data_IF_535301615719
#
_entry.id   IF_535301615719
#
_cell.length_a   1.000
_cell.length_b   1.000
_cell.length_c   1.000
_cell.angle_alpha   90.00
_cell.angle_beta   90.00
_cell.angle_gamma   90.00
#
_symmetry.space_group_name_H-M   'P 1'
#
loop_
_entity.id
_entity.type
_entity.pdbx_description
1 polymer ?
#
# COMPACT_ATOMS: atom_id res chain seq x y z
N UNK A 1 7.68 15.83 -12.38
CA UNK A 1 6.92 14.35 -12.68
C UNK A 1 6.37 14.52 -11.02
N UNK A 2 5.49 13.77 -11.27
CA UNK A 2 4.48 13.45 -10.04
C UNK A 2 5.03 12.25 -8.81
N UNK A 3 5.15 12.58 -7.77
CA UNK A 3 5.63 11.96 -6.98
C UNK A 3 4.73 10.64 -6.21
N UNK A 4 5.42 9.33 -6.59
CA UNK A 4 4.68 8.31 -6.07
C UNK A 4 5.29 7.25 -4.65
N UNK A 5 4.41 6.68 -4.01
CA UNK A 5 4.89 5.58 -3.18
C UNK A 5 3.83 4.91 -2.79
N UNK A 6 4.67 3.72 -3.02
CA UNK A 6 4.09 2.14 -3.18
C UNK A 6 4.24 1.77 -1.66
N UNK A 7 3.03 1.46 -1.03
CA UNK A 7 2.69 1.15 0.33
C UNK A 7 2.67 -0.75 0.55
N UNK A 8 4.28 -1.39 1.57
CA UNK A 8 4.08 -2.53 0.85
C UNK A 8 4.13 -3.27 2.38
N UNK A 9 3.20 -3.72 3.08
CA UNK A 9 3.03 -4.23 4.56
C UNK A 9 3.25 -5.32 4.19
N UNK A 10 4.07 -6.23 4.91
CA UNK A 10 4.46 -7.36 4.71
C UNK A 10 5.18 -7.79 6.29
N UNK A 11 4.52 -8.52 6.74
CA UNK A 11 4.82 -9.22 8.28
C UNK A 11 4.58 -10.87 8.43
N UNK A 12 6.20 -11.04 8.39
CA UNK A 12 6.33 -12.42 8.54
C UNK A 12 7.88 -12.45 7.96
N UNK A 13 8.79 -13.12 7.82
CA UNK A 13 9.87 -13.38 7.16
C UNK A 13 9.96 -13.25 5.45
N UNK A 14 10.34 -12.26 5.20
CA UNK A 14 10.89 -11.78 3.90
C UNK A 14 11.37 -12.92 2.85
N UNK A 15 10.77 -13.73 1.95
CA UNK A 15 11.22 -14.69 0.90
C UNK A 15 12.58 -14.10 0.23
N UNK A 16 13.26 -15.05 0.18
CA UNK A 16 14.13 -15.41 -0.40
C UNK A 16 14.51 -14.28 -2.13
N UNK A 17 13.59 -14.41 -2.42
CA UNK A 17 13.05 -13.97 -4.10
C UNK A 17 12.91 -12.24 -3.48
N UNK A 18 12.70 -11.72 -2.18
CA UNK A 18 13.41 -10.71 -2.27
C UNK A 18 13.95 -9.22 -2.59
N UNK A 19 15.01 -10.01 -3.08
CA UNK A 19 16.43 -9.36 -3.54
C UNK A 19 15.74 -8.35 -4.74
N UNK A 20 15.44 -9.88 -5.62
CA UNK A 20 15.02 -9.46 -6.69
C UNK A 20 13.91 -8.57 -6.61
N UNK A 21 13.05 -8.17 -6.06
CA UNK A 21 11.55 -6.89 -5.55
C UNK A 21 12.82 -5.45 -5.61
N UNK A 22 13.80 -5.68 -4.57
CA UNK A 22 14.73 -4.91 -4.25
C UNK A 22 15.44 -4.05 -5.31
N UNK A 23 15.84 -4.91 -6.31
CA UNK A 23 16.64 -4.59 -7.51
C UNK A 23 15.94 -4.01 -8.52
N UNK A 24 14.73 -4.30 -8.77
CA UNK A 24 13.33 -3.56 -9.39
C UNK A 24 13.39 -2.23 -8.65
N UNK A 25 13.38 -2.16 -7.27
CA UNK A 25 13.16 -0.92 -6.93
C UNK A 25 13.92 0.23 -7.34
N UNK A 26 14.83 -0.50 -6.95
CA UNK A 26 16.24 0.12 -7.02
C UNK A 26 16.10 0.85 -8.69
N UNK A 27 15.70 -0.10 -9.58
CA UNK A 27 16.07 0.41 -10.98
C UNK A 27 14.57 1.21 -11.49
N UNK A 28 13.60 1.45 -11.00
CA UNK A 28 12.58 2.66 -10.56
C UNK A 28 12.79 3.63 -9.47
N UNK A 29 13.85 4.50 -10.09
CA UNK A 29 14.34 5.55 -8.77
C UNK A 29 13.48 6.40 -8.35
N UNK A 30 12.50 6.88 -9.52
CA UNK A 30 11.59 7.98 -9.58
C UNK A 30 10.27 7.50 -9.05
N UNK A 31 10.02 6.12 -7.92
CA UNK A 31 9.15 5.50 -7.47
C UNK A 31 9.75 5.25 -5.83
N UNK A 32 8.82 5.83 -5.20
CA UNK A 32 9.00 5.49 -3.67
C UNK A 32 8.17 4.26 -3.18
N UNK A 33 9.03 3.68 -2.38
CA UNK A 33 8.35 1.83 -1.52
C UNK A 33 8.34 2.20 -0.26
N UNK A 34 7.47 2.29 0.98
CA UNK A 34 7.01 1.95 2.11
C UNK A 34 6.91 1.17 2.20
N UNK A 35 8.07 0.14 2.89
CA UNK A 35 8.08 -1.44 3.82
C UNK A 35 7.50 -1.13 5.00
N UNK A 36 6.63 -1.44 5.33
CA UNK A 36 5.91 -2.07 6.81
C UNK A 36 6.45 -3.19 7.08
N UNK A 37 7.12 -3.67 8.22
CA UNK A 37 7.57 -5.24 8.41
C UNK A 37 7.93 -5.53 9.47
N UNK A 38 7.91 -6.35 10.27
CA UNK A 38 8.47 -7.61 11.63
C UNK A 38 9.57 -8.34 11.13
N UNK A 39 10.10 -8.10 9.94
CA UNK A 39 11.75 -8.73 9.51
C UNK A 39 12.46 -8.00 9.74
N UNK A 40 12.95 -7.84 10.63
CA UNK A 40 14.46 -6.35 11.27
C UNK A 40 15.78 -6.88 11.04
N UNK A 41 16.05 -8.00 9.54
CA UNK A 41 16.98 -8.08 8.81
C UNK A 41 17.63 -6.96 8.03
N UNK A 42 19.10 -6.66 8.50
CA UNK A 42 20.06 -5.65 7.53
C UNK A 42 19.78 -6.59 5.87
N UNK A 43 18.84 -5.88 5.16
CA UNK A 43 18.70 -5.83 3.71
C UNK A 43 19.27 -4.66 3.06
N UNK A 44 19.92 -5.22 1.90
CA UNK A 44 20.77 -3.80 0.93
C UNK A 44 19.55 -2.98 0.61
N UNK A 45 18.83 -2.56 0.87
CA UNK A 45 17.68 -1.77 1.13
C UNK A 45 18.14 -0.42 -0.27
N UNK A 46 17.61 -0.32 -1.49
CA UNK A 46 17.99 0.85 -2.08
C UNK A 46 17.20 2.47 -1.45
N UNK A 47 18.08 3.19 -2.10
CA UNK A 47 17.47 4.60 -1.57
C UNK A 47 16.27 4.98 -1.95
N UNK A 48 15.27 4.67 -2.21
CA UNK A 48 14.07 5.13 -2.46
C UNK A 48 13.13 3.75 -1.73
N UNK A 49 13.59 3.17 -0.52
CA UNK A 49 12.96 1.58 -0.26
C UNK A 49 12.84 2.17 1.21
N UNK A 50 12.37 3.12 1.74
CA UNK A 50 11.92 3.29 3.21
C UNK A 50 11.16 2.08 4.14
N UNK A 51 12.46 1.40 4.84
CA UNK A 51 12.04 0.65 5.82
C UNK A 51 11.87 0.69 6.68
N UNK A 52 10.21 0.51 7.53
CA UNK A 52 9.89 0.73 8.83
C UNK A 52 9.55 -0.30 8.95
N UNK A 53 10.52 -1.15 10.36
CA UNK A 53 10.29 -1.89 11.39
C UNK A 53 9.51 -1.81 12.22
N UNK A 54 8.60 -2.74 12.58
CA UNK A 54 7.44 -2.50 13.53
C UNK A 54 6.92 -3.93 13.65
N UNK A 55 5.85 -4.39 14.74
CA UNK A 55 4.86 -5.38 14.93
C UNK A 55 4.21 -4.82 14.23
N UNK A 56 3.34 -6.34 13.65
CA UNK A 56 2.21 -6.78 13.12
C UNK A 56 0.92 -6.45 14.14
N UNK A 57 0.69 -6.10 15.47
CA UNK A 57 0.21 -5.34 16.76
C UNK A 57 0.44 -3.99 16.39
N UNK A 58 1.05 -3.77 16.17
CA UNK A 58 1.42 -2.20 16.36
C UNK A 58 0.69 -1.55 15.22
N UNK A 59 0.50 -2.17 14.34
CA UNK A 59 0.39 -1.69 12.61
C UNK A 59 -1.30 -1.82 13.06
N UNK A 60 -1.73 -3.01 13.50
CA UNK A 60 -3.28 -3.00 13.80
C UNK A 60 -3.99 -2.14 14.73
N UNK A 61 -2.66 -1.81 16.27
CA UNK A 61 -3.47 -0.97 17.17
C UNK A 61 -3.67 0.14 16.16
N UNK A 62 -2.93 0.90 15.07
CA UNK A 62 -2.48 2.41 14.67
C UNK A 62 -3.64 2.51 13.83
N UNK A 63 -4.12 1.08 13.04
CA UNK A 63 -5.26 0.85 12.20
C UNK A 63 -6.29 1.07 12.88
N UNK A 64 -6.43 0.63 14.34
CA UNK A 64 -7.75 0.88 14.94
C UNK A 64 -8.14 2.40 15.21
N UNK A 65 -7.05 3.31 15.24
CA UNK A 65 -7.53 4.04 15.88
C UNK A 65 -8.32 5.01 15.36
N UNK A 66 -8.17 4.33 13.65
CA UNK A 66 -9.14 5.40 12.86
C UNK A 66 -10.44 5.04 12.74
N UNK A 67 -10.73 4.27 13.14
CA UNK A 67 -12.50 3.65 13.29
C UNK A 67 -13.06 3.57 14.38
N UNK A 68 -14.40 4.00 14.50
CA UNK A 68 -14.94 3.59 16.19
C UNK A 68 -15.87 2.45 16.36
N UNK A 69 -15.33 1.64 15.36
CA UNK A 69 -15.97 -0.37 15.25
C UNK A 69 -14.37 -1.01 15.25
N UNK A 70 -14.65 -2.30 15.66
CA UNK A 70 -13.10 -3.22 16.29
C UNK A 70 -13.06 -3.22 14.10
N UNK A 71 -11.51 -3.45 13.88
CA UNK A 71 -11.13 -3.96 13.14
C UNK A 71 -11.41 -5.81 13.27
N UNK A 72 -11.44 -6.44 12.31
CA UNK A 72 -10.76 -7.54 12.31
C UNK A 72 -9.89 -7.62 11.28
N UNK A 73 -8.16 -7.98 11.97
CA UNK A 73 -7.11 -7.90 11.39
C UNK A 73 -6.62 -8.84 12.28
N UNK A 74 -7.00 -10.05 12.74
CA UNK A 74 -6.45 -10.91 13.20
C UNK A 74 -4.58 -11.16 12.53
N UNK A 75 -4.48 -11.93 11.40
CA UNK A 75 -3.98 -12.12 10.56
C UNK A 75 -2.84 -11.12 9.58
N UNK A 76 -1.64 -11.35 9.18
CA UNK A 76 -1.19 -10.25 7.71
C UNK A 76 -1.61 -10.16 6.86
N UNK A 77 -2.31 -11.52 6.00
CA UNK A 77 -2.45 -11.92 5.12
C UNK A 77 -3.99 -10.51 4.43
N UNK A 78 -4.83 -10.58 5.52
CA UNK A 78 -6.13 -9.80 5.77
C UNK A 78 -5.25 -8.40 5.35
N UNK A 79 -4.18 -7.80 6.00
CA UNK A 79 -4.11 -6.43 5.24
C UNK A 79 -4.29 -6.60 3.71
N UNK A 80 -4.49 -7.74 3.14
CA UNK A 80 -5.05 -6.94 1.28
C UNK A 80 -6.57 -6.47 1.28
N UNK A 81 -7.22 -6.85 2.03
CA UNK A 81 -8.17 -6.73 2.23
C UNK A 81 -8.84 -4.84 2.82
N UNK A 82 -6.87 -3.74 3.30
CA UNK A 82 -7.46 -3.15 3.77
C UNK A 82 -6.54 -2.12 2.76
N UNK A 83 -6.30 -2.61 1.76
CA UNK A 83 -5.60 -1.81 0.30
C UNK A 83 -5.91 -0.89 -0.07
N UNK A 84 -7.35 -0.77 -0.47
CA UNK A 84 -8.14 0.78 -1.01
C UNK A 84 -8.01 1.32 0.35
N UNK A 85 -8.38 1.47 1.38
CA UNK A 85 -7.72 2.47 2.89
C UNK A 85 -6.36 2.97 3.26
N UNK A 86 -5.21 2.39 2.23
CA UNK A 86 -3.77 2.33 2.95
C UNK A 86 -3.81 4.46 2.80
N UNK A 87 -4.18 5.01 1.69
CA UNK A 87 -4.49 6.32 1.85
C UNK A 87 -4.71 7.00 2.74
N UNK A 88 -5.77 6.68 3.28
CA UNK A 88 -6.52 7.22 4.71
C UNK A 88 -5.67 6.61 5.60
N UNK A 89 -5.74 5.51 5.85
CA UNK A 89 -4.74 4.50 7.20
C UNK A 89 -3.20 5.43 6.84
N UNK A 90 -2.95 5.47 6.07
CA UNK A 90 -1.33 5.91 6.07
C UNK A 90 -0.96 7.34 5.88
N UNK A 91 -1.87 8.15 5.56
CA UNK A 91 -1.74 9.47 5.33
C UNK A 91 -0.23 10.54 5.92
N UNK A 92 -0.27 10.51 6.78
CA UNK A 92 1.12 10.53 7.44
C UNK A 92 2.42 10.24 6.69
N UNK A 93 2.39 9.38 6.36
CA UNK A 93 3.57 8.59 5.33
C UNK A 93 3.79 9.39 3.96
N UNK A 94 2.43 9.02 3.53
CA UNK A 94 1.95 9.61 2.32
C UNK A 94 2.04 10.84 2.03
N UNK A 95 2.10 11.94 2.87
CA UNK A 95 1.74 13.63 2.80
C UNK A 95 3.42 13.52 1.93
N UNK A 96 2.73 14.36 1.01
CA UNK A 96 3.53 14.98 -0.44
C UNK A 96 3.81 14.09 -1.08
N UNK A 97 3.08 13.41 -1.84
CA UNK A 97 3.36 12.48 -2.38
C UNK A 97 1.79 12.93 -3.25
N UNK A 98 2.00 12.91 -4.73
CA UNK A 98 0.47 12.78 -5.53
C UNK A 98 -0.11 11.57 -5.66
N UNK A 99 0.40 10.31 -6.03
CA UNK A 99 0.17 9.28 -5.72
C UNK A 99 0.14 8.51 -5.10
N UNK A 100 -0.47 7.04 -4.35
CA UNK A 100 0.27 6.04 -3.12
C UNK A 100 -0.28 4.90 -4.51
N UNK A 101 0.13 3.50 -4.04
CA UNK A 101 -0.10 2.57 -4.43
C UNK A 101 0.21 1.33 -3.45
N UNK A 102 -0.16 0.40 -4.12
CA UNK A 102 0.05 -0.77 -3.48
C UNK A 102 0.40 -2.15 -4.13
N UNK A 103 1.29 -3.14 -3.95
CA UNK A 103 2.17 -4.18 -4.52
C UNK A 103 2.01 -4.90 -4.42
N UNK A 104 2.62 -6.50 -4.72
CA UNK A 104 3.03 -7.59 -3.93
C UNK A 104 4.31 -8.19 -3.91
N UNK A 105 5.40 -8.22 -2.84
CA UNK A 105 6.52 -8.59 -2.70
C UNK A 105 7.31 -9.54 -3.55
N UNK A 106 6.40 -10.47 -4.32
CA UNK A 106 6.59 -11.18 -4.95
C UNK A 106 6.96 -11.07 -6.64
N UNK A 107 6.80 -9.48 -6.83
CA UNK A 107 6.84 -8.76 -8.24
C UNK A 107 8.00 -8.26 -8.63
N UNK A 108 8.47 -8.47 -9.60
CA UNK A 108 9.46 -7.58 -10.53
C UNK A 108 9.09 -6.88 -11.45
N UNK A 109 9.32 -5.42 -11.26
CA UNK A 109 9.10 -4.49 -11.83
C UNK A 109 10.33 -3.72 -13.42
N UNK A 110 9.85 -3.91 -14.69
CA UNK A 110 10.43 -3.13 -15.39
C UNK A 110 10.74 -1.97 -15.47
N UNK A 111 10.84 -1.09 -16.38
CA UNK A 111 10.40 0.55 -16.03
C UNK A 111 9.12 0.69 -15.86
N UNK A 112 9.24 0.99 -14.92
CA UNK A 112 7.28 1.87 -14.90
C UNK A 112 7.34 3.29 -15.07
N UNK A 113 8.16 3.78 -15.46
CA UNK A 113 8.04 5.26 -16.21
C UNK A 113 7.15 4.91 -17.31
N UNK A 114 7.76 3.73 -18.31
CA UNK A 114 7.33 3.66 -19.59
C UNK A 114 5.62 3.30 -19.43
N UNK A 115 5.09 2.82 -18.78
CA UNK A 115 3.77 1.97 -18.80
C UNK A 115 3.00 3.35 -17.99
N UNK A 116 3.38 3.73 -16.71
CA UNK A 116 3.36 4.85 -16.28
C UNK A 116 3.41 5.97 -16.37
N UNK A 117 2.82 6.56 -17.32
CA UNK A 117 3.14 8.32 -18.19
C UNK A 117 2.85 9.72 -17.26
N UNK A 118 3.46 10.54 -17.44
CA UNK A 118 2.88 11.78 -16.45
C UNK A 118 1.00 11.98 -17.44
N UNK A 119 0.44 11.57 -18.56
CA UNK A 119 -0.32 11.90 -19.31
C UNK A 119 -1.06 11.15 -18.63
N UNK A 120 -0.93 9.77 -17.96
CA UNK A 120 -2.31 8.59 -17.62
C UNK A 120 -2.07 9.45 -15.95
N UNK A 121 -1.24 9.82 -15.34
CA UNK A 121 -1.33 10.38 -13.92
C UNK A 121 -2.21 12.03 -14.06
N UNK A 122 -1.93 12.63 -14.97
CA UNK A 122 -2.40 13.67 -15.24
C UNK A 122 -4.58 13.33 -14.93
N UNK A 123 -4.82 12.56 -16.14
CA UNK A 123 -5.95 11.89 -16.28
C UNK A 123 -6.91 11.11 -15.39
N UNK A 124 -6.19 10.59 -14.82
CA UNK A 124 -6.79 8.61 -13.99
C UNK A 124 -6.86 9.31 -12.53
N UNK A 125 -7.55 8.87 -11.83
CA UNK A 125 -7.56 8.84 -10.48
C UNK A 125 -7.06 7.27 -9.75
N UNK A 126 -7.47 6.30 -10.66
CA UNK A 126 -6.99 5.24 -10.36
C UNK A 126 -6.31 4.55 -11.25
N UNK A 127 -5.32 3.71 -11.53
CA UNK A 127 -4.57 3.10 -12.29
C UNK A 127 -4.14 1.80 -11.82
N UNK A 128 -4.35 1.00 -12.80
CA UNK A 128 -4.55 -0.33 -12.45
C UNK A 128 -5.78 -0.71 -11.93
N UNK A 129 -5.93 -2.55 -11.52
CA UNK A 129 -7.48 -2.60 -10.70
C UNK A 129 -7.57 -3.87 -10.25
N UNK A 130 -5.97 -4.49 -10.44
CA UNK A 130 -5.43 -5.82 -10.31
C UNK A 130 -5.13 -5.73 -8.94
N UNK A 131 -5.28 -6.70 -8.40
CA UNK A 131 -4.88 -6.78 -6.69
C UNK A 131 -2.83 -6.57 -6.70
N UNK A 132 -2.47 -7.05 -7.58
CA UNK A 132 -0.85 -7.28 -7.85
C UNK A 132 -0.31 -6.09 -7.53
N UNK A 133 -0.74 -4.91 -8.61
CA UNK A 133 -0.33 -3.34 -8.66
C UNK A 133 -1.72 -2.31 -9.16
N UNK A 134 -1.72 -1.72 -8.46
CA UNK A 134 -2.78 -0.25 -7.96
C UNK A 134 -2.19 1.04 -7.98
N UNK A 135 -2.32 2.07 -8.49
CA UNK A 135 -2.26 3.23 -8.15
C UNK A 135 -3.19 4.16 -8.16
N UNK A 136 -3.84 5.10 -6.57
CA UNK A 136 -4.47 5.69 -6.50
C UNK A 136 -3.73 7.34 -6.24
N UNK A 137 -4.50 8.55 -6.97
CA UNK A 137 -4.30 9.52 -6.67
C UNK A 137 -4.58 10.13 -4.99
N UNK A 138 -3.66 10.47 -4.37
CA UNK A 138 -3.24 11.19 -3.58
C UNK A 138 -4.27 12.15 -3.15
N UNK A 139 -5.61 12.37 -3.14
CA UNK A 139 -6.48 13.33 -2.17
C UNK A 139 -7.32 12.66 -1.50
N UNK A 140 -7.75 13.70 -0.71
CA UNK A 140 -8.67 13.29 0.66
C UNK A 140 -10.06 12.44 -0.23
N UNK A 141 -10.35 13.02 -0.96
CA UNK A 141 -11.87 12.22 -1.65
C UNK A 141 -11.38 10.68 -2.20
N UNK A 142 -9.99 10.25 -2.84
CA UNK A 142 -9.73 9.46 -3.21
C UNK A 142 -9.24 8.33 -2.17
N UNK A 143 -8.77 9.03 -1.16
CA UNK A 143 -8.25 8.38 -0.05
C UNK A 143 -9.55 7.68 0.55
N UNK A 144 -10.83 8.23 0.57
CA UNK A 144 -11.89 8.10 1.47
C UNK A 144 -12.92 7.15 0.58
N UNK A 145 -12.34 6.79 -0.67
CA UNK A 145 -13.55 6.18 -1.85
C UNK A 145 -13.58 4.85 -1.02
N UNK A 146 -12.84 4.12 -0.60
CA UNK A 146 -13.49 3.04 -0.26
C UNK A 146 -14.44 3.39 1.20
N UNK A 147 -14.80 3.89 1.71
CA UNK A 147 -16.26 4.34 2.25
C UNK A 147 -17.15 4.99 1.79
N UNK A 148 -17.37 4.54 0.22
CA UNK A 148 -18.69 5.07 -0.69
C UNK A 148 -19.24 3.54 -0.53
N UNK A 149 -21.08 4.31 -0.19
CA UNK A 149 -21.80 3.21 -0.07
C UNK A 149 -22.37 2.74 -1.41
N UNK A 150 -22.91 1.31 -1.24
CA UNK A 150 -23.51 0.65 -2.79
C UNK A 150 -24.95 0.28 -1.99
N UNK A 151 -25.43 1.33 -1.87
CA UNK A 151 -26.69 1.23 -1.59
C UNK A 151 -27.06 1.76 -0.29
N UNK A 152 -27.96 1.22 0.25
CA UNK A 152 -27.82 0.94 2.19
C UNK A 152 -26.76 0.63 2.74
N UNK A 153 -25.68 -0.22 2.18
CA UNK A 153 -24.64 -1.08 2.56
C UNK A 153 -23.26 0.08 2.98
N UNK A 154 -22.68 -0.29 4.14
CA UNK A 154 -21.13 -0.15 3.65
C UNK A 154 -20.79 -1.29 3.48
N UNK A 155 -19.84 -1.43 2.22
CA UNK A 155 -19.47 -3.00 2.07
C UNK A 155 -18.33 -2.82 2.85
N UNK A 156 -16.99 -1.64 3.11
CA UNK A 156 -16.04 -1.48 3.71
C UNK A 156 -16.11 -2.05 5.24
N UNK A 157 -17.41 -1.33 5.57
CA UNK A 157 -17.51 -2.15 7.22
C UNK A 157 -17.52 -3.84 7.12
N UNK A 158 -18.45 -4.15 6.78
CA UNK A 158 -18.72 -5.38 6.56
C UNK A 158 -16.78 -6.29 6.24
N UNK A 159 -16.16 -5.91 5.31
CA UNK A 159 -15.17 -6.13 5.24
C UNK A 159 -14.30 -6.47 6.32
N UNK A 160 -14.12 -5.14 7.21
CA UNK A 160 -13.06 -4.78 8.00
C UNK A 160 -13.88 -5.37 9.35
N UNK A 161 -14.65 -5.44 9.64
CA UNK A 161 -15.20 -6.26 10.44
C UNK A 161 -15.37 -7.99 10.54
N UNK A 162 -15.09 -8.21 9.70
CA UNK A 162 -15.34 -10.01 8.91
C UNK A 162 -13.61 -10.27 9.01
N UNK A 163 -13.52 -11.45 9.56
CA UNK A 163 -12.27 -12.01 9.33
C UNK A 163 -12.57 -13.46 8.36
N UNK A 164 -13.43 -13.82 8.02
CA UNK A 164 -13.75 -14.27 6.27
C UNK A 164 -13.77 -13.69 5.17
N UNK A 165 -12.77 -14.17 4.14
CA UNK A 165 -12.42 -14.07 2.66
C UNK A 165 -13.56 -14.49 1.97
#
# INVERSE_FOLDING_TARGET
MKKICMVVPYFGKLPQSFNFFLLSCAYNPDVDWLLLTDDDRPLPYPENVHCVVMSFDALRARFQTKFSFPLSLERPYKLRDYRPAYGFLLEEELRGYDFWGCCDVDMMFGDIGVFITEDMLSRYDQIGRMGHFSLYRNTPEINLLFTAAAGEEEPYRRIFTTEEN
#
